data_IF_548430763119
#
_entry.id   IF_548430763119
#
_cell.length_a   1.000
_cell.length_b   1.000
_cell.length_c   1.000
_cell.angle_alpha   90.00
_cell.angle_beta   90.00
_cell.angle_gamma   90.00
#
_symmetry.space_group_name_H-M   'P 1'
#
loop_
_entity.id
_entity.type
_entity.pdbx_description
1 polymer ?
#
# COMPACT_ATOMS: atom_id res chain seq x y z
N UNK A 1 13.70 -18.94 -16.86
CA UNK A 1 12.25 -18.76 -17.03
C UNK A 1 11.78 -18.71 -15.31
N UNK A 2 11.05 -17.54 -15.04
CA UNK A 2 11.36 -17.03 -13.73
C UNK A 2 9.95 -18.10 -12.80
N UNK A 3 10.09 -18.76 -11.97
CA UNK A 3 9.21 -19.87 -10.85
C UNK A 3 7.65 -19.12 -10.95
N UNK A 4 6.50 -19.71 -10.95
CA UNK A 4 5.25 -18.76 -11.29
C UNK A 4 5.30 -18.41 -9.48
N UNK A 5 4.76 -17.31 -9.68
CA UNK A 5 4.37 -16.48 -8.37
C UNK A 5 3.42 -17.50 -7.40
N UNK A 6 3.65 -17.50 -6.01
CA UNK A 6 2.53 -18.27 -4.91
C UNK A 6 0.73 -16.80 -5.43
N UNK A 7 0.43 -17.19 -5.43
CA UNK A 7 -1.53 -17.00 -5.37
C UNK A 7 -1.43 -15.65 -4.65
N UNK A 8 -0.62 -16.08 -3.70
CA UNK A 8 -0.49 -14.71 -2.43
C UNK A 8 0.79 -13.60 -3.19
N UNK A 9 1.64 -13.72 -3.63
CA UNK A 9 2.77 -12.81 -4.18
C UNK A 9 2.11 -12.34 -6.01
N UNK A 10 1.46 -13.03 -6.35
CA UNK A 10 0.72 -12.10 -7.60
C UNK A 10 -0.37 -11.64 -7.65
N UNK A 11 -1.38 -12.19 -6.63
CA UNK A 11 -2.41 -10.87 -5.95
C UNK A 11 -1.97 -9.27 -5.27
N UNK A 12 -0.62 -9.11 -4.54
CA UNK A 12 0.25 -8.75 -4.28
C UNK A 12 0.36 -7.72 -5.00
N UNK A 13 1.34 -8.29 -6.25
CA UNK A 13 1.70 -7.61 -7.34
C UNK A 13 0.75 -6.71 -7.85
N UNK A 14 -0.49 -7.34 -8.58
CA UNK A 14 -1.68 -6.63 -9.28
C UNK A 14 -2.31 -5.71 -8.38
N UNK A 15 -2.03 -5.47 -6.82
CA UNK A 15 -2.90 -4.28 -6.13
C UNK A 15 -1.80 -3.54 -6.18
N UNK A 16 -0.53 -3.53 -6.37
CA UNK A 16 0.14 -2.85 -6.49
C UNK A 16 0.38 -2.04 -8.00
N UNK A 17 0.52 -3.21 -8.51
CA UNK A 17 0.24 -2.34 -10.44
C UNK A 17 -1.17 -1.75 -10.64
N UNK A 18 -2.19 -1.85 -9.73
CA UNK A 18 -3.18 -1.15 -10.06
C UNK A 18 -2.94 0.27 -9.18
N UNK A 19 -2.37 0.59 -7.97
CA UNK A 19 -2.38 1.53 -7.20
C UNK A 19 -1.23 2.39 -8.02
N UNK A 20 -0.01 2.17 -9.01
CA UNK A 20 0.90 2.66 -9.81
C UNK A 20 -0.07 3.47 -11.25
N UNK A 21 -0.76 2.45 -11.42
CA UNK A 21 -1.44 2.90 -12.97
C UNK A 21 -2.76 4.25 -12.05
N UNK A 22 -3.15 3.95 -11.05
CA UNK A 22 -4.00 4.66 -10.62
C UNK A 22 -4.04 6.20 -10.29
N UNK A 23 -2.37 6.20 -10.42
CA UNK A 23 -2.26 7.81 -10.26
C UNK A 23 -2.33 8.50 -11.47
N UNK A 24 -2.66 8.20 -13.14
CA UNK A 24 -2.61 8.88 -14.28
C UNK A 24 -4.37 9.29 -14.27
N UNK A 25 -5.32 8.33 -13.09
CA UNK A 25 -6.46 9.18 -13.27
C UNK A 25 -7.00 9.78 -11.62
N UNK A 26 -5.85 9.90 -10.83
CA UNK A 26 -6.53 11.04 -9.81
C UNK A 26 -5.40 11.49 -9.19
N UNK A 27 -5.84 12.70 -8.81
CA UNK A 27 -5.08 13.71 -7.65
C UNK A 27 -4.70 13.35 -6.42
N UNK A 28 -4.93 11.96 -6.14
CA UNK A 28 -4.59 11.55 -4.99
C UNK A 28 -3.32 11.69 -4.50
N UNK A 29 -2.82 11.78 -3.45
CA UNK A 29 -1.09 11.21 -2.64
C UNK A 29 -1.00 9.93 -3.21
N UNK A 30 0.03 9.40 -3.30
CA UNK A 30 0.65 8.24 -3.74
C UNK A 30 0.11 7.53 -2.51
N UNK A 31 0.74 7.37 -1.39
CA UNK A 31 0.13 6.72 -0.38
C UNK A 31 -0.88 6.70 0.43
N UNK A 32 -2.17 7.04 -0.31
CA UNK A 32 -3.26 6.98 -0.18
C UNK A 32 -3.92 6.04 -1.11
N UNK A 33 -3.74 6.30 -2.41
CA UNK A 33 -3.69 5.03 -3.28
C UNK A 33 -3.06 3.57 -2.46
N UNK A 34 -1.74 3.76 -2.79
CA UNK A 34 -1.44 2.37 -1.66
C UNK A 34 -1.78 2.07 -0.55
N UNK A 35 -2.18 2.79 0.19
CA UNK A 35 -2.86 2.65 1.33
C UNK A 35 -4.27 1.53 1.09
N UNK A 36 -4.56 1.97 -0.08
CA UNK A 36 -6.42 1.33 -0.35
C UNK A 36 -5.88 -0.19 -1.24
N UNK A 37 -4.51 -0.01 -2.01
CA UNK A 37 -4.04 -1.48 -2.84
C UNK A 37 -3.72 -2.25 -1.62
N UNK A 38 -3.18 -1.98 -0.50
CA UNK A 38 -2.53 -2.65 0.74
C UNK A 38 -3.84 -3.39 1.30
N UNK A 39 -4.93 -2.42 1.84
CA UNK A 39 -6.37 -2.47 2.53
C UNK A 39 -6.67 -3.83 2.02
N UNK A 40 -6.79 -3.64 0.34
CA UNK A 40 -7.88 -4.20 -0.10
C UNK A 40 -7.48 -5.83 -0.65
N UNK A 41 -5.85 -6.11 -0.41
CA UNK A 41 -4.86 -7.16 -0.31
C UNK A 41 -5.68 -7.73 1.58
N UNK A 42 -5.46 -6.95 2.10
CA UNK A 42 -5.64 -7.63 3.06
C UNK A 42 -6.71 -8.30 3.31
N UNK A 43 -8.15 -7.67 3.29
CA UNK A 43 -8.99 -7.94 2.96
C UNK A 43 -9.23 -9.18 2.44
N UNK A 44 -8.71 -9.53 1.32
CA UNK A 44 -8.81 -10.94 0.45
C UNK A 44 -7.97 -11.58 0.63
N UNK A 45 -7.13 -11.82 1.91
CA UNK A 45 -6.30 -12.53 2.45
C UNK A 45 -6.32 -12.69 3.93
N UNK A 46 -7.52 -12.07 4.32
CA UNK A 46 -7.85 -12.27 5.61
C UNK A 46 -6.53 -11.50 6.55
N UNK A 47 -5.89 -10.74 6.13
CA UNK A 47 -4.88 -9.93 6.93
C UNK A 47 -5.04 -8.93 7.79
N UNK A 48 -4.11 -8.29 8.39
CA UNK A 48 -4.29 -6.65 9.12
C UNK A 48 -4.28 -5.73 8.28
N UNK A 49 -5.47 -4.76 8.32
CA UNK A 49 -5.36 -3.71 7.51
C UNK A 49 -4.31 -2.58 8.08
N UNK A 50 -4.17 -2.43 7.23
CA UNK A 50 -2.85 -0.92 7.39
C UNK A 50 -3.71 0.60 7.83
N UNK A 51 -3.04 0.80 9.18
CA UNK A 51 -3.94 2.31 9.76
C UNK A 51 -4.12 3.15 8.73
N UNK A 52 -4.79 3.95 8.42
CA UNK A 52 -5.41 5.38 7.44
C UNK A 52 -4.55 6.55 8.67
N UNK A 53 -3.25 6.83 8.40
CA UNK A 53 -2.66 7.77 8.82
C UNK A 53 -3.26 8.95 8.10
N UNK A 54 -4.15 10.07 8.81
CA UNK A 54 -4.48 11.09 7.70
C UNK A 54 -3.56 12.06 8.03
N UNK A 55 -2.46 12.53 6.84
CA UNK A 55 -2.02 13.07 6.52
C UNK A 55 -0.54 13.71 7.41
N UNK A 56 -0.36 12.88 7.95
CA UNK A 56 0.72 13.12 9.22
C UNK A 56 2.09 12.16 9.18
N UNK A 57 2.36 11.72 7.74
CA UNK A 57 3.81 11.09 7.85
C UNK A 57 4.81 11.99 7.36
N UNK A 58 4.76 13.31 6.45
CA UNK A 58 5.61 14.07 6.21
C UNK A 58 5.85 14.48 7.55
N UNK A 59 5.66 14.52 8.56
CA UNK A 59 6.33 15.49 9.58
C UNK A 59 7.10 15.00 10.77
N UNK A 60 7.27 13.51 10.57
CA UNK A 60 7.48 12.70 11.78
C UNK A 60 9.04 12.24 11.18
N UNK A 61 9.12 12.24 9.63
CA UNK A 61 10.94 11.54 9.42
C UNK A 61 12.21 12.82 9.79
N UNK A 62 11.00 14.18 10.12
CA UNK A 62 12.38 15.17 10.45
C UNK A 62 12.29 15.12 11.99
N UNK A 63 12.09 14.18 12.67
CA UNK A 63 12.20 14.26 13.94
C UNK A 63 12.71 13.32 14.92
N UNK A 64 13.25 12.13 14.24
CA UNK A 64 14.55 11.67 14.83
C UNK A 64 13.73 10.56 15.66
N UNK A 65 12.35 10.84 16.52
CA UNK A 65 12.02 10.12 17.11
C UNK A 65 12.11 8.40 16.96
N UNK A 66 12.33 7.45 18.34
CA UNK A 66 12.10 6.30 17.97
C UNK A 66 10.50 5.97 18.49
N UNK A 67 9.79 4.88 18.48
CA UNK A 67 8.54 4.14 18.66
C UNK A 67 8.68 3.27 19.47
N UNK A 68 7.70 2.97 20.23
CA UNK A 68 7.30 2.71 21.65
C UNK A 68 7.10 0.95 20.75
#
# INVERSE_FOLDING_TARGET
>A
MSAPLSPHAELRRQCLEWAFQTREFTDKPQDDVLLVAQNYYAFITGGPFWPVLPGWVHLRARAGEPFP
#
